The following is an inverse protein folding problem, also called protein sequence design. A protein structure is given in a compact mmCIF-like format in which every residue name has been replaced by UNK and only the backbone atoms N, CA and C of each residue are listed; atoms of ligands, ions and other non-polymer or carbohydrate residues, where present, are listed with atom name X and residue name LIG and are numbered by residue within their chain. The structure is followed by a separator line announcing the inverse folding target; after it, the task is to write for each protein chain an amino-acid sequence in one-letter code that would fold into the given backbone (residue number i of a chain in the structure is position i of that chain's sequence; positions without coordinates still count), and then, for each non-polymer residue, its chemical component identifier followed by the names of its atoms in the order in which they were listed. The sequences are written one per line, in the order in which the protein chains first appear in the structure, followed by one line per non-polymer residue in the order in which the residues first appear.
data_IF_492896697492
#
_entry.id   IF_492896697492
#
_cell.length_a   1.000
_cell.length_b   1.000
_cell.length_c   1.000
_cell.angle_alpha   90.00
_cell.angle_beta   90.00
_cell.angle_gamma   90.00
#
_symmetry.space_group_name_H-M   'P 1'
#
loop_
_entity.id
_entity.type
_entity.pdbx_description
1 polymer ?
#
# COMPACT_ATOMS: atom_id res chain seq x y z
N UNK A 1 -8.60 17.33 -24.99
CA UNK A 1 -9.22 16.57 -25.08
C UNK A 1 -9.64 15.81 -23.79
N UNK A 2 -10.65 15.04 -23.94
CA UNK A 2 -11.32 14.45 -22.72
C UNK A 2 -10.26 12.87 -22.72
N UNK A 3 -10.25 12.70 -21.88
CA UNK A 3 -9.37 11.31 -21.40
C UNK A 3 -10.56 10.41 -20.49
N UNK A 4 -10.07 8.92 -20.67
CA UNK A 4 -10.65 8.46 -19.93
C UNK A 4 -10.25 7.77 -18.39
N UNK A 5 -10.84 7.90 -17.33
CA UNK A 5 -10.74 7.17 -16.08
C UNK A 5 -11.25 6.39 -15.52
N UNK A 6 -10.91 5.94 -14.62
CA UNK A 6 -11.88 4.77 -13.68
C UNK A 6 -11.03 5.28 -12.39
N UNK A 7 -12.32 4.85 -11.27
CA UNK A 7 -12.02 5.02 -9.63
C UNK A 7 -12.35 3.68 -9.35
N UNK A 8 -11.19 3.26 -8.52
CA UNK A 8 -11.32 1.32 -7.66
C UNK A 8 -11.30 1.62 -6.71
N UNK A 9 -11.80 0.70 -5.85
CA UNK A 9 -11.34 0.58 -4.32
C UNK A 9 -10.75 -0.44 -4.44
N UNK A 10 -9.77 -0.75 -3.15
CA UNK A 10 -8.05 -1.36 -3.92
C UNK A 10 -8.24 -1.83 -2.47
N UNK A 11 -7.90 -3.40 -2.09
CA UNK A 11 -7.59 -4.05 -0.70
C UNK A 11 -8.75 -4.29 -0.64
N UNK A 12 -9.57 -4.29 -1.11
CA UNK A 12 -11.64 -4.60 -0.96
C UNK A 12 -11.92 -5.30 -1.95
N UNK A 13 -12.98 -6.22 -1.22
CA UNK A 13 -14.18 -6.92 -2.45
C UNK A 13 -15.64 -5.95 -2.24
N UNK A 14 -15.61 -4.87 -2.02
CA UNK A 14 -16.94 -4.43 -1.15
C UNK A 14 -16.67 -2.55 -1.86
N UNK A 15 -17.76 -2.38 -2.80
CA UNK A 15 -17.80 -0.73 -3.02
C UNK A 15 -17.76 -0.07 -1.73
N UNK A 16 -17.21 1.27 -1.84
CA UNK A 16 -16.81 2.06 -0.49
C UNK A 16 -16.33 1.30 0.41
N UNK A 17 -15.18 0.68 0.47
CA UNK A 17 -14.08 -0.05 1.38
C UNK A 17 -12.84 0.32 0.30
N UNK A 18 -11.99 -0.31 1.28
CA UNK A 18 -10.28 -0.74 0.44
C UNK A 18 -9.68 1.23 0.54
N UNK A 19 -8.50 1.04 -0.20
CA UNK A 19 -8.07 2.05 -0.61
C UNK A 19 -8.61 2.50 -1.77
N UNK A 20 -9.24 3.81 -1.97
CA UNK A 20 -9.73 4.34 -3.01
C UNK A 20 -8.33 4.89 -3.97
N UNK A 21 -8.77 4.30 -5.44
CA UNK A 21 -7.40 4.77 -6.18
C UNK A 21 -8.29 5.47 -7.94
N UNK A 22 -7.60 6.63 -8.13
CA UNK A 22 -8.14 7.09 -9.51
C UNK A 22 -7.06 6.73 -10.43
N UNK A 23 -7.42 6.23 -11.74
CA UNK A 23 -6.38 5.84 -12.83
C UNK A 23 -6.69 6.10 -14.19
N UNK A 24 -6.06 7.16 -14.48
CA UNK A 24 -6.16 8.09 -16.17
C UNK A 24 -5.59 7.09 -17.14
N UNK A 25 -6.11 6.29 -17.92
CA UNK A 25 -6.08 5.23 -18.60
C UNK A 25 -5.13 6.05 -19.93
N UNK A 26 -5.39 7.18 -20.27
CA UNK A 26 -5.23 8.30 -21.74
C UNK A 26 -4.20 8.85 -21.13
N UNK A 27 -3.27 8.60 -19.87
CA UNK A 27 -2.29 9.60 -19.53
C UNK A 27 -1.18 10.28 -20.75
N UNK A 28 -1.10 10.09 -21.50
CA UNK A 28 -0.24 10.02 -22.41
C UNK A 28 -0.42 11.81 -23.19
N UNK A 29 0.87 12.75 -23.58
CA UNK A 29 0.59 13.88 -24.06
C UNK A 29 0.67 14.82 -22.49
N UNK A 30 0.20 14.39 -21.22
CA UNK A 30 0.20 15.33 -19.91
C UNK A 30 1.51 15.47 -19.84
N UNK A 31 1.63 16.94 -19.27
CA UNK A 31 2.85 16.96 -18.49
C UNK A 31 2.70 16.72 -17.05
N UNK A 32 4.29 16.58 -16.47
CA UNK A 32 4.43 16.65 -14.95
C UNK A 32 3.36 17.36 -14.05
N UNK A 33 3.70 18.73 -14.42
CA UNK A 33 2.56 19.85 -13.77
C UNK A 33 1.27 20.01 -14.15
N UNK A 34 0.66 18.64 -15.34
CA UNK A 34 -0.54 18.52 -15.24
C UNK A 34 -1.14 17.45 -14.35
N UNK A 35 -0.39 16.30 -14.75
CA UNK A 35 -0.55 15.22 -14.01
C UNK A 35 -0.88 15.51 -12.28
N UNK A 36 0.56 15.98 -12.07
CA UNK A 36 0.06 16.93 -10.91
C UNK A 36 -1.23 17.35 -10.19
N UNK A 37 -1.72 18.56 -11.23
CA UNK A 37 -2.88 19.14 -10.86
C UNK A 37 -3.73 18.46 -11.38
N UNK A 38 -4.06 17.19 -11.81
CA UNK A 38 -5.17 16.15 -12.13
C UNK A 38 -4.84 15.52 -10.72
N UNK A 39 -3.99 14.95 -9.88
CA UNK A 39 -3.71 14.02 -8.86
C UNK A 39 -4.50 14.82 -7.55
N UNK A 40 -3.85 16.13 -7.67
CA UNK A 40 -4.48 17.22 -7.14
C UNK A 40 -6.78 17.35 -7.04
N UNK A 41 -6.85 17.26 -8.01
CA UNK A 41 -8.17 17.40 -8.22
C UNK A 41 -8.78 16.21 -7.57
N UNK A 42 -8.11 14.93 -7.67
CA UNK A 42 -9.32 13.85 -7.48
C UNK A 42 -9.09 13.91 -6.33
N UNK A 43 -7.95 14.43 -5.27
CA UNK A 43 -7.50 13.86 -4.42
C UNK A 43 -8.03 12.96 -3.69
N UNK A 44 -7.72 11.93 -3.80
CA UNK A 44 -7.47 10.77 -3.56
C UNK A 44 -5.78 10.35 -2.97
N UNK A 45 -5.35 9.18 -2.09
CA UNK A 45 -4.18 9.22 -1.82
C UNK A 45 -3.57 9.19 -2.84
N UNK A 46 -4.02 8.41 -4.11
CA UNK A 46 -2.87 8.66 -5.54
C UNK A 46 -3.60 8.48 -6.21
N UNK A 47 -3.44 8.78 -7.76
CA UNK A 47 -3.53 9.12 -9.14
C UNK A 47 -2.86 8.48 -9.85
N UNK A 48 -3.15 7.38 -10.94
CA UNK A 48 -2.17 6.82 -12.06
C UNK A 48 -2.76 7.28 -12.89
N UNK A 49 -1.45 7.32 -13.48
CA UNK A 49 -1.44 7.68 -15.09
C UNK A 49 -1.06 6.90 -16.11
N UNK A 50 -1.65 6.06 -17.03
CA UNK A 50 -1.56 4.90 -17.83
C UNK A 50 -0.55 5.46 -19.06
N UNK A 51 0.64 5.09 -19.50
CA UNK A 51 1.25 5.72 -20.33
C UNK A 51 1.63 4.54 -20.96
N UNK A 52 1.51 4.47 -22.65
CA UNK A 52 2.67 3.59 -23.42
C UNK A 52 4.11 2.88 -22.78
N UNK A 53 3.91 1.37 -23.24
CA UNK A 53 5.29 1.19 -22.29
C UNK A 53 6.29 1.08 -23.49
N UNK A 54 7.62 1.40 -22.62
CA UNK A 54 8.75 1.65 -23.68
C UNK A 54 8.76 0.09 -24.19
N UNK A 55 8.47 -0.92 -23.55
CA UNK A 55 8.71 -2.04 -24.31
C UNK A 55 7.56 -2.96 -24.56
N UNK A 56 7.13 -2.96 -26.11
CA UNK A 56 6.06 -3.32 -26.77
C UNK A 56 5.57 -4.91 -26.00
N UNK A 57 6.89 -5.47 -25.38
CA UNK A 57 6.35 -6.94 -24.34
C UNK A 57 5.42 -6.61 -22.82
N UNK A 58 5.62 -5.46 -22.67
CA UNK A 58 4.90 -5.01 -21.11
C UNK A 58 3.96 -4.36 -21.12
N UNK A 59 2.90 -4.22 -20.52
CA UNK A 59 1.13 -4.18 -20.72
C UNK A 59 1.24 -2.37 -20.50
N UNK A 60 2.07 -1.54 -19.87
CA UNK A 60 1.78 -0.37 -19.63
C UNK A 60 3.04 0.66 -18.75
N UNK A 61 3.70 1.50 -18.94
CA UNK A 61 4.18 2.26 -18.08
C UNK A 61 3.29 2.96 -17.50
N UNK A 62 3.49 2.92 -16.05
CA UNK A 62 2.45 3.68 -14.91
C UNK A 62 3.28 5.11 -14.09
N UNK A 63 2.91 6.28 -14.11
CA UNK A 63 3.24 7.21 -13.08
C UNK A 63 1.99 7.85 -12.08
N UNK A 64 2.55 7.33 -10.77
CA UNK A 64 2.00 7.22 -9.42
C UNK A 64 2.23 8.59 -8.91
N UNK A 65 1.02 9.82 -8.43
CA UNK A 65 1.16 10.74 -7.85
C UNK A 65 0.59 10.66 -6.77
N UNK A 66 1.09 11.20 -5.72
CA UNK A 66 -0.21 11.74 -4.45
C UNK A 66 -0.43 13.28 -4.87
N UNK A 67 -1.16 13.68 -4.18
CA UNK A 67 -2.20 15.40 -4.49
C UNK A 67 -0.82 16.15 -4.39
N UNK A 68 0.42 15.75 -3.37
CA UNK A 68 1.44 16.29 -3.14
C UNK A 68 2.79 16.40 -4.19
N UNK A 69 3.27 15.13 -4.18
CA UNK A 69 4.35 14.75 -5.54
C UNK A 69 3.97 13.89 -6.29
N UNK A 70 4.86 12.74 -6.86
CA UNK A 70 5.09 12.43 -7.78
C UNK A 70 6.21 11.19 -6.31
N UNK A 71 5.36 9.90 -6.81
CA UNK A 71 5.90 8.29 -6.31
C UNK A 71 6.71 7.85 -7.08
N UNK A 72 8.23 6.81 -6.83
CA UNK A 72 8.41 6.13 -7.72
C UNK A 72 7.63 4.84 -7.91
N UNK A 73 6.88 3.77 -6.64
CA UNK A 73 6.27 2.66 -6.65
C UNK A 73 5.06 3.34 -5.58
N UNK A 74 4.04 2.55 -5.46
CA UNK A 74 3.05 2.01 -4.96
C UNK A 74 2.30 1.08 -4.85
N UNK A 75 1.99 0.12 -3.54
CA UNK A 75 1.36 -1.07 -3.78
C UNK A 75 -0.29 -0.59 -4.33
N UNK A 76 -1.07 0.00 -3.77
CA UNK A 76 -2.41 -0.27 -4.10
C UNK A 76 -2.74 0.17 -5.80
N UNK A 77 -1.80 1.23 -5.91
CA UNK A 77 -1.49 1.69 -7.49
C UNK A 77 -1.47 0.60 -8.37
N UNK A 78 -0.53 -0.43 -8.05
CA UNK A 78 -0.12 -1.45 -8.93
C UNK A 78 -1.21 -2.12 -9.19
N UNK A 79 -1.60 -3.02 -7.83
CA UNK A 79 -2.87 -3.60 -8.27
C UNK A 79 -3.89 -3.39 -8.74
N UNK A 80 -4.47 -2.57 -8.12
CA UNK A 80 -5.75 -1.43 -8.89
C UNK A 80 -5.82 -1.44 -9.97
N UNK A 81 -4.66 -1.17 -10.42
CA UNK A 81 -4.26 -0.66 -12.33
C UNK A 81 -3.89 -1.95 -13.07
N UNK A 82 -2.99 -3.24 -12.57
CA UNK A 82 -3.20 -4.47 -13.06
C UNK A 82 -4.46 -4.80 -12.91
N UNK A 83 -5.18 -4.88 -12.23
CA UNK A 83 -6.78 -5.39 -12.23
C UNK A 83 -7.46 -4.69 -13.60
N UNK A 84 -7.33 -3.28 -13.44
CA UNK A 84 -8.20 -2.20 -14.14
C UNK A 84 -7.77 -2.65 -15.75
N UNK A 85 -6.34 -3.03 -16.16
CA UNK A 85 -5.82 -3.36 -17.42
C UNK A 85 -6.48 -4.99 -17.79
N UNK A 86 -6.30 -5.72 -16.71
CA UNK A 86 -6.77 -7.29 -17.52
C UNK A 86 -8.27 -6.85 -17.68
N UNK A 87 -9.23 -5.83 -16.97
CA UNK A 87 -10.57 -5.94 -16.88
C UNK A 87 -10.86 -5.70 -18.61
N UNK A 88 -10.05 -4.09 -18.91
CA UNK A 88 -9.67 -3.84 -20.49
C UNK A 88 -9.37 -4.69 -21.39
N UNK A 89 -8.26 -5.39 -21.17
CA UNK A 89 -8.30 -6.49 -21.91
C UNK A 89 -9.14 -7.38 -22.38
N UNK A 90 -9.64 -8.28 -21.36
CA UNK A 90 -10.86 -9.38 -21.91
C UNK A 90 -12.00 -8.81 -21.75
N UNK A 91 -12.39 -7.69 -20.82
CA UNK A 91 -13.84 -7.38 -21.02
C UNK A 91 -14.93 -8.55 -19.61
N UNK A 92 -16.08 -8.45 -20.53
CA UNK A 92 -17.01 -9.18 -19.77
C UNK A 92 -17.16 -10.44 -19.92
N UNK A 93 -16.27 -11.42 -19.51
CA UNK A 93 -16.60 -13.30 -19.69
C UNK A 93 -17.00 -13.72 -18.86
N UNK A 94 -17.85 -14.67 -19.36
CA UNK A 94 -18.39 -15.89 -18.63
C UNK A 94 -17.32 -16.80 -17.91
N UNK A 95 -15.96 -16.58 -18.53
CA UNK A 95 -15.11 -17.52 -18.12
C UNK A 95 -14.08 -17.31 -17.08
N UNK A 96 -13.78 -17.51 -15.99
CA UNK A 96 -12.41 -16.95 -15.43
C UNK A 96 -11.11 -16.78 -16.09
N UNK A 97 -10.62 -15.44 -16.02
CA UNK A 97 -9.65 -14.72 -16.78
C UNK A 97 -8.64 -15.38 -15.78
N UNK A 98 -6.81 -15.51 -16.18
CA UNK A 98 -5.52 -15.47 -15.43
C UNK A 98 -4.96 -14.60 -16.53
N UNK A 99 -4.34 -13.64 -16.25
CA UNK A 99 -3.81 -13.10 -16.98
C UNK A 99 -2.04 -12.66 -15.98
N UNK A 100 -0.78 -12.13 -16.87
CA UNK A 100 0.07 -11.64 -16.32
C UNK A 100 0.34 -10.28 -16.74
N UNK A 101 0.29 -9.09 -15.97
CA UNK A 101 0.37 -7.68 -16.64
C UNK A 101 1.90 -7.46 -15.64
N UNK A 102 2.28 -6.93 -16.75
CA UNK A 102 3.90 -6.00 -16.41
C UNK A 102 3.78 -4.79 -16.98
N UNK A 103 4.23 -4.10 -15.10
CA UNK A 103 4.16 -2.76 -15.30
C UNK A 103 5.54 -2.01 -14.96
N UNK A 104 5.88 -1.13 -16.10
CA UNK A 104 7.36 -0.44 -15.66
C UNK A 104 6.54 0.62 -14.49
N UNK A 105 7.31 0.88 -13.77
CA UNK A 105 7.29 1.46 -12.88
C UNK A 105 8.67 2.55 -12.83
N UNK A 106 8.89 3.30 -11.84
CA UNK A 106 10.12 3.93 -12.01
C UNK A 106 11.15 3.22 -10.83
N UNK A 107 10.61 2.39 -9.87
CA UNK A 107 11.53 1.75 -8.91
C UNK A 107 11.73 -0.21 -10.27
N UNK A 108 11.30 -0.45 -11.07
CA UNK A 108 11.28 -0.97 -12.03
C UNK A 108 10.16 -1.95 -12.47
N UNK A 109 10.68 -2.63 -13.17
CA UNK A 109 9.15 -3.66 -13.69
C UNK A 109 8.98 -4.35 -13.33
N UNK A 110 7.63 -4.13 -12.39
CA UNK A 110 6.65 -5.37 -11.65
C UNK A 110 5.99 -6.77 -12.55
N UNK A 111 5.55 -7.34 -12.22
CA UNK A 111 5.25 -8.77 -12.42
C UNK A 111 4.29 -8.60 -12.24
N UNK A 112 2.35 -8.54 -12.19
CA UNK A 112 1.41 -8.87 -11.48
C UNK A 112 0.60 -9.88 -12.43
N UNK A 113 0.49 -11.05 -11.24
CA UNK A 113 -0.57 -12.00 -11.32
C UNK A 113 -1.77 -11.77 -11.50
N UNK A 114 -2.66 -11.47 -12.03
CA UNK A 114 -4.38 -11.10 -12.09
C UNK A 114 -5.26 -12.42 -12.54
N UNK A 115 -6.05 -12.51 -11.69
CA UNK A 115 -6.89 -13.65 -11.84
C UNK A 115 -8.67 -12.66 -11.72
N UNK A 116 -9.44 -12.77 -12.46
CA UNK A 116 -10.72 -12.32 -12.77
C UNK A 116 -11.59 -13.34 -12.75
N UNK A 117 -12.57 -13.58 -12.18
CA UNK A 117 -14.08 -14.62 -11.94
C UNK A 117 -15.17 -13.60 -12.15
N UNK A 118 -16.06 -14.36 -12.51
CA UNK A 118 -17.26 -13.66 -12.85
C UNK A 118 -17.87 -14.01 -11.80
N UNK A 119 -18.65 -12.14 -11.45
CA UNK A 119 -19.24 -12.00 -10.31
C UNK A 119 -18.49 -11.86 -9.28
N UNK A 120 -16.92 -11.83 -9.22
CA UNK A 120 -16.26 -11.09 -8.08
C UNK A 120 -15.25 -10.13 -8.26
N UNK A 121 -14.75 -9.84 -7.04
CA UNK A 121 -14.05 -8.93 -7.37
C UNK A 121 -12.36 -9.49 -7.93
N UNK A 122 -11.80 -8.27 -8.91
CA UNK A 122 -10.77 -8.97 -9.05
C UNK A 122 -9.47 -9.14 -8.60
N UNK A 123 -8.80 -10.04 -8.35
CA UNK A 123 -7.44 -9.92 -7.10
C UNK A 123 -5.96 -9.86 -8.30
N UNK A 124 -5.34 -9.49 -7.88
CA UNK A 124 -3.66 -9.27 -8.01
C UNK A 124 -2.96 -9.75 -7.43
N UNK A 125 -1.88 -9.94 -7.58
CA UNK A 125 0.09 -9.95 -6.77
C UNK A 125 0.87 -10.21 -7.74
N UNK A 126 1.73 -9.00 -6.58
CA UNK A 126 3.02 -8.74 -7.50
C UNK A 126 4.41 -9.59 -6.54
N UNK A 127 5.36 -9.70 -6.84
CA UNK A 127 6.50 -10.20 -6.01
C UNK A 127 7.20 -8.51 -5.87
N UNK A 128 7.30 -8.13 -4.58
CA UNK A 128 8.01 -6.67 -4.40
C UNK A 128 9.49 -6.74 -4.63
N UNK A 129 10.03 -5.33 -5.39
CA UNK A 129 10.64 -5.42 -6.93
C UNK A 129 11.99 -4.95 -5.42
N UNK A 130 12.34 -4.78 -4.02
CA UNK A 130 13.20 -4.66 -3.08
C UNK A 130 12.78 -5.38 -2.27
N UNK A 131 13.74 -6.31 -1.66
CA UNK A 131 13.57 -6.76 -0.20
C UNK A 131 13.49 -6.25 0.73
N UNK A 132 12.54 -6.12 2.12
CA UNK A 132 12.79 -5.29 3.04
C UNK A 132 14.02 -5.25 4.08
N UNK A 133 15.00 -4.27 4.30
CA UNK A 133 15.84 -3.86 5.30
C UNK A 133 15.57 -3.45 6.37
N UNK A 134 16.64 -3.40 7.34
CA UNK A 134 16.59 -2.16 8.25
C UNK A 134 16.91 -0.74 7.69
N UNK A 135 16.35 -0.03 7.83
CA UNK A 135 16.23 1.55 7.96
C UNK A 135 16.89 1.98 9.10
N UNK A 136 17.68 3.31 9.57
CA UNK A 136 17.87 3.69 10.66
C UNK A 136 16.57 4.06 12.06
N UNK A 137 17.40 3.52 13.07
CA UNK A 137 16.60 3.16 14.09
C UNK A 137 15.67 4.64 14.56
N UNK A 138 14.76 4.00 15.17
CA UNK A 138 13.68 5.09 15.55
C UNK A 138 13.97 5.79 17.23
N UNK A 139 13.26 7.07 17.55
CA UNK A 139 13.76 7.37 18.60
C UNK A 139 12.96 6.43 19.47
N UNK A 140 13.57 6.82 20.96
CA UNK A 140 13.14 6.27 22.10
C UNK A 140 11.86 6.13 22.23
N UNK A 141 11.24 5.06 23.10
CA UNK A 141 9.60 4.61 23.43
C UNK A 141 8.93 5.17 23.71
N UNK A 142 9.63 6.53 24.58
CA UNK A 142 8.38 7.84 25.41
C UNK A 142 8.53 8.98 24.19
N UNK A 143 9.09 9.06 23.43
CA UNK A 143 9.25 10.35 22.42
C UNK A 143 7.95 9.31 21.05
N UNK A 144 8.19 8.45 20.78
CA UNK A 144 7.34 7.98 19.67
C UNK A 144 5.84 7.49 20.33
N UNK A 145 5.45 7.10 21.66
CA UNK A 145 4.39 7.12 22.27
C UNK A 145 3.69 8.88 22.37
N UNK A 146 4.30 9.90 22.68
CA UNK A 146 4.19 10.63 22.59
C UNK A 146 3.57 11.22 21.67
N UNK A 147 4.41 10.66 20.07
CA UNK A 147 4.49 11.16 18.84
C UNK A 147 3.19 10.82 18.23
N UNK A 148 2.48 10.13 18.97
CA UNK A 148 1.03 9.55 18.58
C UNK A 148 -0.31 9.12 19.95
N UNK A 149 0.03 10.03 20.94
CA UNK A 149 -0.70 10.56 21.72
C UNK A 149 -1.22 9.01 22.43
N UNK A 150 -0.10 8.40 22.99
CA UNK A 150 0.04 7.29 23.59
C UNK A 150 0.63 7.02 24.88
N UNK A 151 0.33 6.37 25.88
CA UNK A 151 1.46 6.30 26.95
C UNK A 151 2.45 5.40 26.71
N UNK A 152 3.74 5.24 27.12
CA UNK A 152 5.12 4.03 26.68
C UNK A 152 4.59 2.77 26.96
N UNK A 153 3.38 3.11 28.35
CA UNK A 153 3.25 1.25 28.76
C UNK A 153 2.23 0.55 27.39
N UNK A 154 1.89 1.05 26.31
CA UNK A 154 1.03 0.86 24.96
C UNK A 154 2.07 0.38 24.17
N UNK A 155 3.66 0.92 24.05
CA UNK A 155 3.51 1.06 22.88
C UNK A 155 4.54 -0.49 23.05
N UNK A 156 4.90 -1.26 22.16
CA UNK A 156 5.12 -2.67 21.80
C UNK A 156 4.13 -3.74 22.61
N UNK A 157 4.68 -5.08 22.12
CA UNK A 157 3.69 -6.47 22.25
C UNK A 157 5.16 -7.35 22.14
N UNK A 158 4.81 -8.33 22.65
CA UNK A 158 6.21 -9.82 23.56
C UNK A 158 7.46 -9.36 23.09
N UNK A 159 7.94 -9.59 22.16
CA UNK A 159 9.81 -8.59 21.88
C UNK A 159 9.59 -7.56 20.67
N UNK A 160 8.30 -7.24 20.15
CA UNK A 160 8.10 -5.97 18.71
C UNK A 160 8.55 -4.82 19.61
N UNK A 161 9.55 -4.21 19.35
CA UNK A 161 9.67 -2.92 19.70
C UNK A 161 9.45 -2.01 18.45
N UNK A 162 9.46 -0.45 18.81
CA UNK A 162 9.63 0.93 17.61
C UNK A 162 10.57 0.34 16.70
N UNK A 163 11.07 0.22 15.38
CA UNK A 163 11.68 -0.01 14.85
C UNK A 163 11.56 0.79 13.34
N UNK A 164 12.59 0.83 11.98
CA UNK A 164 12.79 1.09 11.19
C UNK A 164 13.08 0.22 9.92
N UNK A 165 12.26 -0.02 9.02
CA UNK A 165 12.74 -0.71 7.26
C UNK A 165 12.03 -0.16 6.79
N UNK A 166 13.26 -0.32 5.13
CA UNK A 166 12.29 -0.01 3.67
C UNK A 166 12.25 -1.18 2.97
N UNK A 167 11.16 -1.07 1.98
CA UNK A 167 11.78 -1.95 0.92
C UNK A 167 11.67 -0.51 -0.60
N UNK A 168 12.89 0.35 -0.68
CA UNK A 168 12.58 1.39 -1.45
C UNK A 168 12.12 2.46 -0.50
N UNK A 169 11.41 2.62 0.22
CA UNK A 169 11.12 4.16 1.39
C UNK A 169 11.19 3.62 2.37
N UNK A 170 11.77 3.99 3.72
CA UNK A 170 11.89 4.05 4.98
C UNK A 170 10.30 4.22 5.64
N UNK A 171 9.61 3.39 6.15
CA UNK A 171 8.69 3.76 7.35
C UNK A 171 9.04 3.62 8.79
N UNK A 172 8.65 3.88 9.73
CA UNK A 172 8.42 3.90 11.16
C UNK A 172 7.64 3.31 11.00
N UNK A 173 8.09 1.78 11.96
CA UNK A 173 7.21 0.78 12.36
C UNK A 173 6.90 0.89 14.04
N UNK A 174 5.82 0.93 14.32
CA UNK A 174 5.21 1.18 15.65
C UNK A 174 4.67 -0.03 15.95
N UNK A 175 4.96 -1.16 16.92
CA UNK A 175 3.82 -2.07 17.59
C UNK A 175 3.34 -1.23 18.74
N UNK A 176 2.24 -1.53 18.82
CA UNK A 176 1.18 -1.20 19.98
C UNK A 176 0.65 -2.37 20.57
N UNK A 177 -0.09 -1.98 21.73
CA UNK A 177 -0.11 -3.71 22.73
C UNK A 177 -1.66 -4.03 22.12
N UNK A 178 -2.67 -3.44 21.55
CA UNK A 178 -4.01 -3.69 21.07
C UNK A 178 -4.46 -3.14 20.64
N UNK A 179 -5.63 -3.62 19.93
CA UNK A 179 -6.40 -2.76 18.69
C UNK A 179 -7.01 -1.82 19.56
N UNK A 180 -7.45 -1.61 21.11
CA UNK A 180 -8.03 -0.69 21.86
C UNK A 180 -6.40 0.74 21.39
N UNK A 181 -5.67 0.77 21.87
CA UNK A 181 -4.38 1.70 21.43
C UNK A 181 -4.04 1.68 20.56
N UNK A 182 -4.45 0.70 19.12
CA UNK A 182 -4.27 1.28 17.75
C UNK A 182 -5.24 2.30 17.71
N UNK A 183 -6.64 2.10 18.02
CA UNK A 183 -7.65 2.89 17.46
C UNK A 183 -7.42 4.44 18.36
N UNK A 184 -6.79 4.29 19.70
CA UNK A 184 -6.47 5.42 20.27
C UNK A 184 -5.40 6.53 19.42
N UNK A 185 -4.52 6.37 19.03
CA UNK A 185 -3.26 6.72 18.26
C UNK A 185 -3.50 7.77 17.56
N UNK A 186 -3.33 9.04 17.38
CA UNK A 186 -3.17 10.05 16.62
C UNK A 186 -1.74 10.78 16.73
N UNK A 187 -1.87 11.39 15.46
CA UNK A 187 -0.40 12.31 15.05
C UNK A 187 -0.24 13.14 15.85
N UNK A 188 0.61 13.55 16.73
CA UNK A 188 1.00 14.67 17.58
C UNK A 188 1.63 15.53 16.80
N UNK A 189 1.74 16.15 15.52
CA UNK A 189 2.28 17.20 15.40
C UNK A 189 3.69 17.67 15.81
N UNK A 190 3.30 17.84 17.24
CA UNK A 190 4.53 19.00 18.25
C UNK A 190 5.54 17.52 18.41
N UNK A 191 5.33 16.42 18.60
CA UNK A 191 6.39 15.31 19.15
C UNK A 191 6.91 14.62 17.83
N UNK A 192 6.12 14.76 16.58
CA UNK A 192 5.97 14.23 14.73
C UNK A 192 7.94 13.75 14.80
N UNK A 193 8.06 15.38 14.40
CA UNK A 193 9.50 15.58 13.98
C UNK A 193 11.08 14.72 14.85
N UNK A 194 10.58 14.80 15.88
CA UNK A 194 11.56 14.27 17.32
C UNK A 194 10.88 12.73 16.95
N UNK A 195 10.25 11.79 16.82
CA UNK A 195 9.70 10.64 16.89
C UNK A 195 10.42 10.44 15.66
N UNK A 196 9.72 10.57 14.57
CA UNK A 196 10.17 10.58 13.17
C UNK A 196 10.75 10.70 12.47
N UNK A 197 11.55 12.41 12.47
CA UNK A 197 12.73 12.62 11.77
C UNK A 197 11.92 14.03 11.04
N UNK A 198 13.05 14.64 10.59
CA UNK A 198 12.65 16.42 9.34
C UNK A 198 13.00 15.67 7.72
N UNK A 199 11.95 14.80 7.73
CA UNK A 199 12.64 14.51 6.57
C UNK A 199 11.17 14.17 5.38
N UNK A 200 11.26 13.83 3.96
CA UNK A 200 10.13 13.87 3.10
C UNK A 200 8.94 12.59 3.40
N UNK A 201 9.55 11.39 4.42
CA UNK A 201 9.59 10.14 4.31
C UNK A 201 9.14 9.83 6.15
N UNK A 202 8.42 10.62 6.88
CA UNK A 202 8.65 9.91 8.47
C UNK A 202 7.26 9.39 9.02
N UNK A 203 6.72 8.30 7.72
CA UNK A 203 5.33 8.24 7.88
C UNK A 203 5.41 6.96 9.21
N UNK A 204 4.24 6.69 9.74
CA UNK A 204 4.24 5.89 11.01
C UNK A 204 3.06 4.45 10.54
N UNK A 205 3.62 3.39 10.59
CA UNK A 205 3.00 2.35 10.17
C UNK A 205 2.62 1.62 11.75
N UNK A 206 1.54 2.12 12.19
CA UNK A 206 1.33 1.65 13.91
C UNK A 206 0.48 0.22 14.04
N UNK A 207 0.77 -0.71 14.63
CA UNK A 207 0.62 -2.40 14.37
C UNK A 207 0.24 -2.96 15.35
N UNK A 208 -0.78 -3.89 15.61
CA UNK A 208 -0.94 -4.89 16.88
C UNK A 208 -1.17 -6.35 15.87
N UNK A 209 -0.96 -7.42 16.95
CA UNK A 209 -1.25 -8.93 16.78
C UNK A 209 -3.01 -9.12 16.81
N UNK A 210 -3.61 -8.10 17.61
CA UNK A 210 -4.86 -8.27 17.72
C UNK A 210 -5.47 -7.84 16.32
N UNK A 211 -6.42 -8.90 15.98
CA UNK A 211 -7.55 -8.54 14.90
C UNK A 211 -8.94 -8.55 14.82
N UNK A 212 -9.75 -7.79 14.01
CA UNK A 212 -10.99 -7.80 14.19
C UNK A 212 -11.78 -8.82 13.48
N UNK A 213 -11.44 -9.66 12.31
CA UNK A 213 -11.25 -10.97 11.68
C UNK A 213 -10.04 -11.72 12.22
N UNK A 214 -10.54 -13.18 12.26
CA UNK A 214 -9.87 -14.45 12.47
C UNK A 214 -9.08 -14.97 11.58
N UNK A 215 -8.81 -14.87 10.81
CA UNK A 215 -7.99 -15.26 9.37
C UNK A 215 -6.94 -14.13 9.11
N UNK A 216 -6.73 -12.77 9.84
CA UNK A 216 -6.31 -11.83 9.64
C UNK A 216 -4.93 -11.87 10.88
N UNK A 217 -3.83 -11.76 10.55
CA UNK A 217 -2.34 -11.89 11.37
C UNK A 217 -1.88 -10.76 12.24
N UNK A 218 -2.34 -9.32 11.29
CA UNK A 218 -2.02 -8.22 12.27
C UNK A 218 -3.38 -6.80 11.78
N UNK A 219 -3.46 -6.44 12.71
CA UNK A 219 -4.27 -4.75 12.73
C UNK A 219 -3.07 -3.47 12.34
N UNK A 220 -3.28 -2.81 11.37
CA UNK A 220 -2.51 -1.68 11.69
C UNK A 220 -3.29 -0.07 10.82
N UNK A 221 -2.41 0.95 11.16
CA UNK A 221 -2.59 2.19 10.90
C UNK A 221 -1.66 2.57 9.78
N UNK A 222 -1.82 3.42 9.14
CA UNK A 222 -0.78 4.57 8.60
C UNK A 222 -0.77 5.66 8.69
N UNK A 223 -0.01 6.54 9.41
CA UNK A 223 -0.20 7.63 9.66
C UNK A 223 0.84 8.75 8.76
N UNK A 224 0.77 9.58 7.53
CA UNK A 224 1.55 10.14 6.97
C UNK A 224 0.91 11.54 6.54
N UNK A 225 1.32 12.29 7.70
CA UNK A 225 0.61 13.78 7.94
C UNK A 225 1.74 14.93 6.68
N UNK A 226 3.23 14.62 5.92
CA UNK A 226 3.68 15.14 5.60
C UNK A 226 3.20 15.18 3.85
N UNK A 227 2.50 13.92 3.52
CA UNK A 227 2.37 13.61 2.04
C UNK A 227 0.89 13.96 1.75
N UNK A 228 0.15 15.24 2.02
CA UNK A 228 -1.48 15.34 1.85
C UNK A 228 -2.14 14.79 2.40
N UNK A 229 -2.18 13.97 2.99
CA UNK A 229 -3.19 13.01 3.43
C UNK A 229 -2.96 12.72 4.57
N UNK A 230 -3.72 12.49 5.96
CA UNK A 230 -3.41 12.61 6.84
C UNK A 230 -3.58 11.05 7.34
N UNK A 231 -3.89 9.94 7.32
CA UNK A 231 -3.76 8.50 7.11
C UNK A 231 -4.33 8.04 5.53
N UNK A 232 -3.54 7.13 5.54
CA UNK A 232 -3.67 5.76 4.92
C UNK A 232 -4.57 5.06 4.55
N UNK A 233 -5.63 4.60 3.74
CA UNK A 233 -6.70 3.22 4.54
C UNK A 233 -5.85 2.08 4.03
N UNK A 234 -4.57 1.86 3.13
CA UNK A 234 -4.27 0.95 3.15
C UNK A 234 -2.83 1.11 2.43
N UNK A 235 -1.81 0.67 2.52
CA UNK A 235 -0.30 1.16 2.49
C UNK A 235 0.28 -0.07 2.05
N UNK A 236 0.12 -0.76 1.05
CA UNK A 236 0.85 -1.96 0.37
C UNK A 236 2.87 -1.51 0.44
N UNK A 237 3.10 -0.40 0.13
CA UNK A 237 4.34 -0.27 0.39
C UNK A 237 5.30 -0.45 1.52
N UNK A 238 4.44 -0.03 2.69
CA UNK A 238 4.11 -0.26 4.16
C UNK A 238 4.59 -1.92 4.39
N UNK A 239 3.51 -2.22 3.66
CA UNK A 239 2.84 -3.80 3.97
C UNK A 239 4.16 -4.36 3.53
N UNK A 240 5.30 -4.18 2.35
CA UNK A 240 6.05 -4.76 1.72
C UNK A 240 7.41 -4.87 2.44
N UNK A 241 7.58 -3.67 3.43
CA UNK A 241 9.01 -3.54 4.34
C UNK A 241 8.44 -3.93 5.71
N UNK A 242 7.11 -3.98 6.06
CA UNK A 242 6.73 -4.69 7.21
C UNK A 242 7.00 -6.43 7.02
N UNK A 243 7.26 -7.15 6.27
CA UNK A 243 7.78 -8.12 6.05
C UNK A 243 9.06 -8.58 6.70
N UNK A 244 10.03 -7.20 6.72
CA UNK A 244 11.59 -7.27 7.33
C UNK A 244 11.11 -7.41 8.91
N UNK A 245 9.87 -6.59 9.55
CA UNK A 245 9.88 -6.20 10.46
C UNK A 245 9.49 -7.49 11.06
N UNK A 246 8.30 -8.57 10.41
CA UNK A 246 7.92 -9.95 11.07
C UNK A 246 9.24 -11.14 10.71
N UNK A 247 10.06 -10.73 9.71
CA UNK A 247 10.65 -11.72 9.73
C UNK A 247 12.05 -11.18 10.85
N UNK A 248 11.99 -9.97 11.40
CA UNK A 248 12.88 -9.78 12.39
C UNK A 248 12.51 -10.22 13.82
N UNK A 249 11.43 -10.05 14.23
CA UNK A 249 10.95 -10.45 15.49
C UNK A 249 10.19 -11.36 15.60
N UNK A 250 9.06 -11.76 13.98
CA UNK A 250 8.46 -13.90 14.47
C UNK A 250 9.57 -14.71 14.11
N UNK A 251 10.50 -14.34 13.49
CA UNK A 251 11.86 -15.24 12.87
C UNK A 251 11.22 -17.09 12.86
N UNK A 252 9.93 -16.54 11.51
CA UNK A 252 9.36 -16.96 10.78
C UNK A 252 10.44 -18.22 10.27
N UNK A 253 10.08 -19.50 10.16
CA UNK A 253 11.08 -20.55 9.76
C UNK A 253 11.25 -21.03 8.61
N UNK A 254 11.64 -21.44 7.94
CA UNK A 254 12.12 -21.95 6.21
C UNK A 254 10.71 -22.24 5.85
N UNK A 255 10.35 -21.84 4.75
CA UNK A 255 8.78 -21.97 4.11
C UNK A 255 7.86 -20.65 3.47
N UNK A 256 7.24 -20.93 2.93
CA UNK A 256 5.83 -19.84 2.83
C UNK A 256 5.14 -19.72 3.77
N UNK A 257 4.93 -18.15 3.78
CA UNK A 257 3.91 -18.13 4.89
C UNK A 257 2.90 -16.80 4.36
N UNK A 258 1.83 -17.13 4.66
CA UNK A 258 0.79 -16.22 4.68
C UNK A 258 0.12 -15.57 5.50
N UNK A 259 0.35 -14.46 5.61
CA UNK A 259 -0.25 -13.29 6.34
C UNK A 259 -1.41 -11.96 5.63
N UNK A 260 -2.26 -11.73 6.71
CA UNK A 260 -3.06 -11.18 6.12
C UNK A 260 -3.44 -9.58 7.05
N UNK A 261 -3.01 -8.33 6.43
CA UNK A 261 -3.12 -7.35 7.51
C UNK A 261 -4.65 -6.55 6.93
N UNK A 262 -5.60 -6.30 8.22
CA UNK A 262 -6.24 -5.52 8.43
C UNK A 262 -5.48 -3.61 8.47
N UNK A 263 -6.28 -2.75 7.80
CA UNK A 263 -5.98 -1.34 7.54
C UNK A 263 -7.31 -0.90 7.28
N UNK A 264 -7.26 0.65 7.74
CA UNK A 264 -8.50 1.47 7.45
C UNK A 264 -9.92 1.01 8.10
N UNK A 265 -9.96 0.42 8.98
CA UNK A 265 -10.46 -0.25 9.63
C UNK A 265 -11.31 1.45 10.19
N UNK A 266 -10.42 1.34 11.15
CA UNK A 266 -11.15 2.64 12.04
C UNK A 266 -11.53 3.77 10.87
N UNK A 267 -11.29 4.17 10.14
CA UNK A 267 -11.41 5.06 8.77
C UNK A 267 -12.71 4.88 8.17
N UNK A 268 -13.20 4.06 8.35
CA UNK A 268 -14.66 3.34 7.55
C UNK A 268 -14.23 2.57 6.63
N UNK A 269 -12.70 2.31 6.06
CA UNK A 269 -12.00 2.46 5.14
C UNK A 269 -11.64 0.64 5.14
N UNK A 270 -12.45 -0.68 5.68
CA UNK A 270 -11.84 -1.52 5.89
C UNK A 270 -11.13 -2.31 4.15
N UNK A 271 -10.13 -2.50 5.01
CA UNK A 271 -9.02 -3.01 3.44
C UNK A 271 -8.15 -4.05 4.36
N UNK A 272 -8.14 -5.18 3.24
CA UNK A 272 -7.20 -6.30 3.69
C UNK A 272 -6.32 -6.95 2.51
N UNK A 273 -4.77 -6.09 3.13
CA UNK A 273 -3.15 -6.64 2.28
C UNK A 273 -3.35 -8.17 2.59
N UNK A 274 -2.94 -8.93 1.66
CA UNK A 274 -2.40 -10.15 1.48
C UNK A 274 -0.93 -10.19 1.64
N UNK A 275 -0.33 -10.65 2.62
CA UNK A 275 1.14 -10.79 2.78
C UNK A 275 1.73 -12.37 2.97
N UNK A 276 2.71 -12.67 1.29
CA UNK A 276 3.27 -13.58 1.30
C UNK A 276 5.06 -13.56 1.94
N UNK A 277 5.54 -14.20 2.40
CA UNK A 277 6.87 -14.19 2.77
C UNK A 277 7.29 -15.61 2.91
N UNK A 278 8.19 -15.86 1.49
CA UNK A 278 9.27 -16.49 1.56
C UNK A 278 10.34 -16.72 2.62
N UNK A 279 10.54 -17.74 3.08
CA UNK A 279 12.22 -17.40 4.18
C UNK A 279 12.88 -18.75 3.33
N UNK A 280 14.14 -19.10 3.47
CA UNK A 280 14.94 -19.93 3.26
C UNK A 280 16.86 -19.64 3.67
N UNK A 281 16.76 -20.78 4.24
CA UNK A 281 18.20 -20.50 4.81
C UNK A 281 18.10 -19.44 6.19
N UNK A 282 16.92 -18.71 6.86
CA UNK A 282 16.48 -17.97 7.77
C UNK A 282 16.50 -17.04 7.12
N UNK A 283 16.50 -16.66 6.57
CA UNK A 283 16.53 -15.40 5.49
C UNK A 283 15.52 -15.24 4.39
N UNK A 284 14.56 -14.25 4.67
CA UNK A 284 13.74 -13.15 3.43
C UNK A 284 14.29 -13.49 2.56
N UNK A 285 13.28 -14.24 1.69
CA UNK A 285 13.68 -14.68 -0.10
C UNK A 285 12.92 -14.36 -1.59
N UNK A 286 11.72 -13.95 -0.83
CA UNK A 286 10.56 -12.94 -1.40
C UNK A 286 9.55 -12.97 -0.90
N UNK A 287 8.79 -12.02 -1.05
CA UNK A 287 7.73 -10.99 -0.87
C UNK A 287 6.88 -10.67 -1.46
N UNK A 288 5.43 -11.37 -1.39
CA UNK A 288 4.31 -10.85 -2.63
C UNK A 288 3.58 -10.34 -1.61
N UNK A 289 2.80 -9.01 -2.69
CA UNK A 289 1.57 -8.64 -1.90
C UNK A 289 0.38 -8.62 -2.97
N UNK A 290 -0.53 -9.02 -2.27
CA UNK A 290 -1.69 -9.37 -3.28
C UNK A 290 -2.93 -8.31 -2.20
N UNK A 291 -3.98 -8.46 -3.43
CA UNK A 291 -5.24 -7.85 -2.93
C UNK A 291 -6.53 -8.09 -3.52
N UNK A 292 -7.38 -7.81 -3.09
CA UNK A 292 -8.88 -7.52 -4.57
C UNK A 292 -8.69 -6.30 -4.79
N UNK A 293 -9.60 -5.73 -5.69
CA UNK A 293 -9.80 -4.56 -6.05
C UNK A 293 -11.75 -4.75 -6.94
N UNK A 294 -12.18 -3.53 -6.82
CA UNK A 294 -13.83 -3.05 -7.61
C UNK A 294 -13.41 -1.75 -8.09
N UNK A 295 -14.26 -2.06 -9.48
CA UNK A 295 -14.22 -0.90 -10.59
C UNK A 295 -15.41 -0.10 -9.25
N UNK A 296 -15.08 1.22 -9.05
CA UNK A 296 -16.42 2.35 -8.58
C UNK A 296 -16.82 3.07 -9.61
N UNK A 297 -16.34 3.66 -10.08
CA UNK A 297 -17.10 4.31 -11.15
C UNK A 297 -15.76 4.40 -12.55
N UNK A 298 -16.40 5.48 -13.86
CA UNK A 298 -15.89 5.50 -14.58
C UNK A 298 -16.21 7.01 -15.90
N UNK A 299 -15.85 7.81 -15.95
CA UNK A 299 -15.61 9.05 -16.71
C UNK A 299 -14.23 9.00 -17.81
N UNK A 300 -14.99 10.84 -18.19
CA UNK A 300 -14.46 11.38 -18.60
C UNK A 300 -13.01 12.56 -17.94
N UNK A 301 -12.18 13.37 -17.75
CA UNK A 301 -11.69 14.40 -17.73
C UNK A 301 -10.91 15.40 -18.78
N UNK A 302 -11.96 16.71 -18.38
CA UNK A 302 -11.47 17.56 -19.84
C UNK A 302 -9.89 18.31 -19.21
N UNK A 303 -8.71 17.85 -18.90
CA UNK A 303 -7.91 18.20 -18.23
C UNK A 303 -7.29 18.42 -19.61
#
# INVERSE_FOLDING_TARGET
MARRYAVLDVFTNQPLAGNPLAVVLDGDGLSDQRMQAIAREFNLSETVFVLPADNPAHSARLRIFTPARELPFAGHPTIGTAILLAKERFGETDADQNAMVVLEETIGNIRCGVVLKNGAAGFAEFDVPRLARAAPPLADKEIVAAALGLEPSEVGFENHRPSSFEAGLPFAFVPVANLDALRRARPMLTHWDEAFGRHDHNDAYVYCRQTTANDSTFSARMFAPDMGIAEDPATGSAAAAFAGVVQHFDQLPDGTHFLRIEQGFDMGRPSLIDLEIDIANTALKAVRIGGQAVVMARGEIYA
#
